data_IF_618872581281
#
_entry.id   IF_618872581281
#
_cell.length_a   1.000
_cell.length_b   1.000
_cell.length_c   1.000
_cell.angle_alpha   90.00
_cell.angle_beta   90.00
_cell.angle_gamma   90.00
#
_symmetry.space_group_name_H-M   'P 1'
#
loop_
_entity.id
_entity.type
_entity.pdbx_description
1 polymer ?
#
# COMPACT_ATOMS: atom_id res chain seq x y z
N UNK A 1 12.07 5.08 4.10
CA UNK A 1 12.29 3.27 4.59
C UNK A 1 11.79 3.37 5.92
N UNK A 2 10.63 2.55 6.16
CA UNK A 2 10.05 2.32 7.90
C UNK A 2 10.85 0.86 8.04
N UNK A 3 11.19 0.65 8.88
CA UNK A 3 11.90 -0.90 9.18
C UNK A 3 10.59 -1.66 9.84
N UNK A 4 10.59 -2.85 9.79
CA UNK A 4 9.89 -3.82 10.42
C UNK A 4 9.95 -3.71 11.78
N UNK A 5 8.87 -3.94 12.65
CA UNK A 5 9.48 -3.82 13.97
C UNK A 5 9.21 -1.96 15.18
N UNK A 6 9.27 -1.22 13.75
CA UNK A 6 8.97 0.22 14.38
C UNK A 6 7.36 0.31 14.95
N UNK A 7 7.25 0.85 16.20
CA UNK A 7 5.73 1.10 16.31
C UNK A 7 4.97 2.29 16.51
N UNK A 8 4.23 2.60 15.88
CA UNK A 8 3.23 3.17 15.61
C UNK A 8 1.73 3.63 16.60
N UNK A 9 1.60 4.77 16.76
CA UNK A 9 0.41 4.85 17.75
C UNK A 9 -0.81 5.77 17.55
N UNK A 10 -2.08 4.85 17.69
CA UNK A 10 -2.92 5.41 16.99
C UNK A 10 -3.64 7.03 17.63
N UNK A 11 -4.08 7.94 17.22
CA UNK A 11 -4.35 9.08 17.95
C UNK A 11 -5.30 8.97 18.88
N UNK A 12 -5.01 9.92 19.65
CA UNK A 12 -5.97 9.19 20.98
C UNK A 12 -7.30 9.41 20.68
N UNK A 13 -8.48 8.45 21.27
CA UNK A 13 -9.81 9.00 21.13
C UNK A 13 -10.03 10.28 22.32
N UNK A 14 -10.41 11.39 21.76
CA UNK A 14 -11.01 12.32 22.60
C UNK A 14 -12.34 11.87 23.24
N UNK A 15 -12.46 11.80 24.55
CA UNK A 15 -13.76 11.25 25.48
C UNK A 15 -14.53 12.70 25.35
N UNK A 16 -15.23 13.12 25.07
CA UNK A 16 -16.28 14.17 25.24
C UNK A 16 -16.64 13.94 26.63
N UNK A 17 -16.07 14.42 27.78
CA UNK A 17 -16.50 14.59 29.20
C UNK A 17 -17.98 15.30 28.99
N UNK A 18 -18.91 13.88 29.25
CA UNK A 18 -20.84 14.49 29.46
C UNK A 18 -20.37 15.98 30.82
N UNK A 19 -21.56 16.93 30.08
CA UNK A 19 -21.35 17.88 30.92
C UNK A 19 -22.04 17.68 32.76
N UNK A 20 -20.97 17.28 33.35
CA UNK A 20 -21.15 17.78 34.77
C UNK A 20 -19.65 17.96 35.90
N UNK A 21 -19.62 19.16 36.34
CA UNK A 21 -19.08 19.63 36.90
C UNK A 21 -17.81 19.42 37.69
N UNK A 22 -16.58 20.24 37.88
CA UNK A 22 -15.41 20.47 38.75
C UNK A 22 -14.32 20.29 37.31
N UNK A 23 -13.62 21.71 37.25
CA UNK A 23 -12.19 21.93 36.68
C UNK A 23 -11.15 20.44 37.30
N UNK A 24 -10.32 20.40 36.37
CA UNK A 24 -9.19 19.53 36.69
C UNK A 24 -8.58 19.63 35.27
N UNK A 25 -7.56 20.76 35.02
CA UNK A 25 -6.56 20.58 33.78
C UNK A 25 -5.96 19.55 33.39
N UNK A 26 -6.41 18.60 33.37
CA UNK A 26 -5.86 17.49 32.92
C UNK A 26 -6.85 16.87 31.85
N UNK A 27 -6.31 17.01 30.25
CA UNK A 27 -6.93 16.54 29.11
C UNK A 27 -6.72 14.53 29.34
N UNK A 28 -8.21 14.69 29.44
CA UNK A 28 -8.26 12.92 29.24
C UNK A 28 -7.86 12.23 28.46
N UNK A 29 -6.91 11.89 28.13
CA UNK A 29 -6.36 11.23 26.80
C UNK A 29 -7.22 9.67 26.95
N UNK A 30 -7.78 9.39 25.71
CA UNK A 30 -8.79 8.19 25.89
C UNK A 30 -7.58 7.04 25.03
N UNK A 31 -7.92 6.05 25.45
CA UNK A 31 -7.37 4.85 25.22
C UNK A 31 -6.47 4.60 24.05
N UNK A 32 -5.18 4.62 23.94
CA UNK A 32 -4.20 4.35 22.58
C UNK A 32 -3.39 3.61 22.40
N UNK A 33 -3.58 3.03 21.00
CA UNK A 33 -3.11 1.53 20.48
C UNK A 33 -2.01 1.85 20.02
N UNK A 34 -0.93 1.11 20.75
CA UNK A 34 0.13 0.70 20.01
C UNK A 34 0.22 -0.15 18.96
N UNK A 35 0.71 -0.42 17.68
CA UNK A 35 0.90 -1.46 17.08
C UNK A 35 2.32 -1.28 16.20
N UNK A 36 2.59 -2.34 15.85
CA UNK A 36 4.03 -3.04 15.69
C UNK A 36 3.79 -3.14 13.63
N UNK A 37 4.72 -2.50 13.14
CA UNK A 37 4.93 -2.90 11.59
C UNK A 37 5.63 -4.25 11.55
N UNK A 38 4.40 -5.02 10.58
CA UNK A 38 5.22 -6.78 10.92
C UNK A 38 6.36 -6.58 8.95
N UNK A 39 6.44 -5.31 8.54
CA UNK A 39 7.25 -5.80 7.52
C UNK A 39 7.85 -4.49 7.18
N UNK A 40 8.55 -4.12 6.29
CA UNK A 40 9.05 -2.96 5.63
C UNK A 40 8.41 -2.09 4.72
N UNK A 41 8.07 -1.05 5.24
CA UNK A 41 7.36 -0.11 4.39
C UNK A 41 8.38 1.08 3.48
N UNK A 42 8.03 0.94 2.11
CA UNK A 42 8.63 2.48 1.39
C UNK A 42 7.37 3.68 1.18
N UNK A 43 7.82 4.05 1.78
CA UNK A 43 6.83 5.47 1.59
C UNK A 43 6.98 6.24 0.44
N UNK A 44 5.99 6.02 -0.62
CA UNK A 44 6.05 6.44 -1.76
C UNK A 44 5.78 8.18 -1.60
N UNK A 45 6.20 8.99 -2.16
CA UNK A 45 6.10 10.22 -2.34
C UNK A 45 4.90 10.88 -3.00
N UNK A 46 4.38 10.08 -3.59
CA UNK A 46 2.87 10.33 -4.41
C UNK A 46 2.02 9.46 -3.74
N UNK A 47 0.39 10.40 -4.14
CA UNK A 47 -0.87 9.44 -3.96
C UNK A 47 -0.96 8.97 -5.30
N UNK A 48 -2.50 8.01 -5.79
CA UNK A 48 -2.80 7.57 -6.57
C UNK A 48 -4.25 8.62 -6.33
N UNK A 49 -4.23 9.27 -7.58
CA UNK A 49 -5.32 10.74 -7.64
C UNK A 49 -6.30 9.93 -8.39
N UNK A 50 -6.23 8.91 -9.58
CA UNK A 50 -7.76 8.00 -10.22
C UNK A 50 -7.22 6.98 -10.84
N UNK A 51 -7.98 6.23 -11.26
CA UNK A 51 -7.56 5.21 -12.06
C UNK A 51 -8.68 4.55 -13.12
N UNK A 52 -8.05 4.65 -14.51
CA UNK A 52 -9.39 4.71 -14.99
C UNK A 52 -8.69 3.17 -16.22
N UNK A 53 -10.20 2.16 -16.57
CA UNK A 53 -10.13 1.60 -17.21
C UNK A 53 -10.13 2.00 -19.07
N UNK A 54 -9.41 1.39 -19.72
CA UNK A 54 -10.04 0.81 -21.16
C UNK A 54 -9.64 -0.01 -21.53
N UNK A 55 -10.75 -0.80 -21.96
CA UNK A 55 -11.16 -2.20 -22.29
C UNK A 55 -11.51 -1.89 -24.07
N UNK A 56 -10.33 -2.11 -24.77
CA UNK A 56 -10.84 -3.02 -25.94
C UNK A 56 -11.82 -3.70 -26.30
N UNK A 57 -11.87 -4.22 -26.93
CA UNK A 57 -12.62 -5.75 -28.12
C UNK A 57 -11.47 -7.01 -27.59
N UNK A 58 -10.10 -6.65 -27.78
CA UNK A 58 -8.92 -7.69 -27.37
C UNK A 58 -8.12 -7.11 -26.76
N UNK A 59 -8.33 -5.94 -26.04
CA UNK A 59 -6.77 -5.73 -25.02
C UNK A 59 -7.44 -4.92 -23.74
N UNK A 60 -7.49 -4.91 -22.47
CA UNK A 60 -7.10 -3.97 -21.60
C UNK A 60 -5.75 -2.97 -21.23
N UNK A 61 -6.33 -2.50 -20.54
CA UNK A 61 -5.72 -0.88 -20.02
C UNK A 61 -5.68 -0.52 -19.09
N UNK A 62 -4.88 -0.64 -18.05
CA UNK A 62 -5.23 0.20 -16.67
C UNK A 62 -4.49 1.00 -16.49
N UNK A 63 -5.04 2.40 -16.58
CA UNK A 63 -4.43 3.73 -16.31
C UNK A 63 -4.11 4.15 -15.03
N UNK A 64 -3.28 4.25 -14.26
CA UNK A 64 -2.89 4.94 -13.07
C UNK A 64 -2.61 5.79 -12.99
N UNK A 65 -3.01 6.99 -12.54
CA UNK A 65 -2.64 8.26 -12.37
C UNK A 65 -2.40 8.61 -10.84
N UNK A 66 -1.00 9.30 -11.27
CA UNK A 66 -0.31 9.84 -9.58
C UNK A 66 -0.32 11.11 -9.84
N UNK A 67 0.05 11.45 -8.35
CA UNK A 67 -0.16 12.80 -8.38
C UNK A 67 0.63 13.35 -6.80
N UNK A 68 1.72 14.23 -6.89
CA UNK A 68 2.39 14.66 -5.82
C UNK A 68 2.19 16.35 -5.62
N UNK A 69 2.42 17.44 -4.88
CA UNK A 69 1.83 18.73 -4.63
C UNK A 69 3.62 18.99 -5.21
N UNK A 70 4.58 18.59 -5.13
CA UNK A 70 5.85 19.31 -5.91
C UNK A 70 6.08 18.51 -6.77
N UNK A 71 7.41 19.08 -7.31
CA UNK A 71 7.78 18.45 -8.49
C UNK A 71 8.91 17.47 -8.09
N UNK A 72 8.71 16.25 -8.44
CA UNK A 72 9.78 15.19 -7.83
C UNK A 72 10.51 14.58 -9.25
N UNK A 73 11.89 14.27 -8.45
CA UNK A 73 13.12 13.45 -9.82
C UNK A 73 12.44 11.81 -9.72
N UNK A 74 11.87 11.73 -10.99
CA UNK A 74 11.44 10.09 -11.51
C UNK A 74 12.14 9.23 -10.94
N UNK A 75 13.53 9.50 -10.81
CA UNK A 75 14.50 8.30 -10.37
C UNK A 75 14.62 8.06 -9.48
N UNK A 76 14.80 9.32 -8.26
CA UNK A 76 14.84 9.18 -6.82
C UNK A 76 13.42 8.88 -6.66
N UNK A 77 12.46 8.41 -7.03
CA UNK A 77 11.49 7.49 -6.62
C UNK A 77 11.07 6.65 -6.28
N UNK A 78 11.69 6.17 -7.00
CA UNK A 78 12.26 4.37 -6.93
C UNK A 78 11.02 3.78 -6.98
N UNK A 79 10.89 3.72 -8.52
CA UNK A 79 9.11 3.00 -8.97
C UNK A 79 9.78 1.61 -8.49
N UNK A 80 10.97 1.46 -8.71
CA UNK A 80 10.98 -0.53 -8.18
C UNK A 80 10.86 -0.76 -7.16
N UNK A 81 10.67 0.23 -6.15
CA UNK A 81 10.57 -0.15 -4.95
C UNK A 81 8.74 0.06 -4.34
N UNK A 82 7.75 0.38 -5.98
CA UNK A 82 6.78 0.57 -5.54
C UNK A 82 5.92 -0.77 -4.98
N UNK A 83 5.26 -0.79 -3.80
CA UNK A 83 3.93 -2.12 -3.22
C UNK A 83 2.60 -1.54 -3.73
N UNK A 84 1.80 -1.98 -4.66
CA UNK A 84 0.74 -2.27 -4.46
C UNK A 84 -0.33 -2.93 -3.95
N UNK A 85 -1.46 -2.68 -2.72
CA UNK A 85 -2.25 -3.53 -2.56
C UNK A 85 -3.67 -3.25 -3.19
N UNK A 86 -4.60 -4.65 -3.35
CA UNK A 86 -5.48 -4.32 -3.24
C UNK A 86 -6.65 -4.48 -2.88
N UNK A 87 -7.24 -3.44 -2.30
CA UNK A 87 -7.96 -3.10 -1.34
C UNK A 87 -9.73 -3.18 -0.65
N UNK A 88 -10.12 -3.18 -1.85
CA UNK A 88 -11.96 -3.24 -1.91
C UNK A 88 -12.53 -3.80 -1.67
N UNK A 89 -13.19 -4.97 -2.60
CA UNK A 89 -14.09 -5.73 -2.73
C UNK A 89 -13.50 -6.90 -3.52
N UNK A 90 -13.84 -8.31 -2.30
CA UNK A 90 -13.12 -9.78 -2.69
C UNK A 90 -13.02 -10.01 -3.98
N UNK A 91 -14.26 -9.59 -5.05
CA UNK A 91 -14.83 -10.00 -6.07
C UNK A 91 -13.66 -9.22 -7.12
N UNK A 92 -13.75 -7.78 -7.26
CA UNK A 92 -12.31 -7.01 -8.23
C UNK A 92 -11.15 -7.17 -7.27
N UNK A 93 -10.69 -7.34 -6.53
CA UNK A 93 -9.04 -7.04 -5.82
C UNK A 93 -8.95 -9.35 -6.21
N UNK A 94 -9.94 -10.39 -6.17
CA UNK A 94 -9.13 -11.39 -6.43
C UNK A 94 -9.48 -11.32 -8.28
N UNK A 95 -10.13 -11.07 -8.97
CA UNK A 95 -10.27 -10.70 -10.09
C UNK A 95 -8.92 -9.87 -10.71
N UNK A 96 -8.90 -8.76 -10.13
CA UNK A 96 -7.86 -8.13 -10.80
C UNK A 96 -6.56 -8.70 -10.11
N UNK A 97 -6.42 -9.18 -8.92
CA UNK A 97 -5.32 -10.36 -8.77
C UNK A 97 -4.98 -11.27 -10.05
N UNK A 98 -6.17 -12.07 -10.01
CA UNK A 98 -5.71 -13.07 -11.40
C UNK A 98 -5.46 -12.45 -12.91
N UNK A 99 -5.83 -10.98 -12.96
CA UNK A 99 -5.47 -10.98 -14.77
C UNK A 99 -3.90 -10.06 -14.07
N UNK A 100 -3.86 -9.48 -13.68
CA UNK A 100 -2.45 -8.95 -13.28
C UNK A 100 -1.20 -9.93 -12.92
N UNK A 101 -1.78 -11.09 -12.70
CA UNK A 101 -0.64 -12.53 -12.61
C UNK A 101 -0.47 -13.32 -13.71
N UNK A 102 -1.54 -13.40 -14.89
CA UNK A 102 -1.73 -13.97 -15.87
C UNK A 102 -2.27 -13.25 -17.46
N UNK A 103 -2.37 -12.15 -17.31
CA UNK A 103 -3.15 -11.25 -18.76
C UNK A 103 -2.20 -10.39 -18.98
N UNK A 104 -1.16 -9.76 -17.39
CA UNK A 104 -0.06 -8.81 -18.02
C UNK A 104 0.89 -8.85 -18.92
N UNK A 105 0.99 -7.87 -19.93
CA UNK A 105 1.58 -8.22 -20.98
C UNK A 105 3.21 -7.47 -20.82
N UNK A 106 2.85 -5.84 -20.64
CA UNK A 106 3.24 -4.76 -20.63
C UNK A 106 3.11 -3.84 -19.78
N UNK A 107 4.12 -2.59 -19.24
CA UNK A 107 3.77 -1.22 -18.38
C UNK A 107 4.51 -0.29 -19.14
N UNK A 108 3.69 1.33 -19.42
CA UNK A 108 4.44 2.10 -20.18
C UNK A 108 4.19 3.42 -19.02
N UNK A 109 5.38 3.89 -18.96
CA UNK A 109 4.96 5.20 -17.66
C UNK A 109 5.07 6.68 -18.87
N UNK A 110 3.93 7.14 -18.45
CA UNK A 110 3.43 8.81 -19.38
C UNK A 110 3.79 9.91 -18.47
N UNK A 111 5.01 10.89 -18.39
CA UNK A 111 5.38 11.53 -17.92
C UNK A 111 5.68 12.37 -18.75
N UNK A 112 5.13 13.90 -18.40
CA UNK A 112 5.06 15.46 -19.46
C UNK A 112 5.07 15.28 -20.66
N UNK A 113 4.14 13.90 -21.13
CA UNK A 113 3.69 13.90 -22.61
C UNK A 113 4.20 12.74 -23.41
N UNK A 114 5.54 12.48 -22.36
CA UNK A 114 6.89 11.55 -23.29
C UNK A 114 5.87 10.10 -22.77
N UNK A 115 6.16 9.07 -23.33
CA UNK A 115 5.26 7.23 -23.13
C UNK A 115 6.98 6.65 -23.22
N UNK A 116 7.18 6.41 -22.14
CA UNK A 116 8.33 5.60 -21.56
C UNK A 116 7.89 4.14 -21.55
N UNK A 117 8.55 3.36 -22.31
CA UNK A 117 8.21 1.68 -22.53
C UNK A 117 8.78 0.84 -21.92
N UNK A 118 8.04 0.22 -20.64
CA UNK A 118 8.79 -0.79 -19.91
C UNK A 118 8.78 -2.08 -19.70
N UNK A 119 9.27 -2.58 -20.91
CA UNK A 119 9.11 -3.52 -21.64
C UNK A 119 9.55 -4.75 -20.10
N UNK A 120 10.42 -5.02 -19.25
CA UNK A 120 10.78 -5.76 -18.57
C UNK A 120 10.04 -5.98 -17.18
N UNK A 121 9.02 -4.92 -16.84
CA UNK A 121 7.93 -4.29 -16.10
C UNK A 121 7.07 -5.34 -15.45
N UNK A 122 7.39 -6.07 -14.67
CA UNK A 122 6.76 -6.93 -13.73
C UNK A 122 6.51 -7.01 -12.11
N UNK A 123 4.95 -7.77 -11.56
CA UNK A 123 4.05 -8.11 -10.91
C UNK A 123 4.99 -8.82 -10.01
N UNK A 124 5.64 -8.77 -8.40
CA UNK A 124 5.68 -10.10 -8.40
C UNK A 124 4.79 -9.87 -7.05
N UNK A 125 3.85 -11.21 -6.67
CA UNK A 125 3.00 -11.07 -5.66
C UNK A 125 3.60 -10.99 -4.33
N UNK A 126 3.35 -10.97 -3.16
CA UNK A 126 3.93 -10.85 -1.89
C UNK A 126 2.74 -11.25 -0.73
N UNK A 127 3.92 -12.39 0.37
CA UNK A 127 2.88 -12.82 1.42
C UNK A 127 2.95 -14.01 1.19
N UNK A 128 4.00 -14.86 0.11
CA UNK A 128 3.86 -16.18 0.00
C UNK A 128 4.93 -16.42 0.74
N UNK A 129 6.45 -15.31 1.26
CA UNK A 129 7.37 -16.13 1.63
C UNK A 129 7.54 -15.81 3.40
N UNK A 130 8.75 -16.68 3.61
CA UNK A 130 8.72 -16.77 4.91
C UNK A 130 8.59 -15.39 5.69
N UNK A 131 9.75 -14.16 4.94
CA UNK A 131 9.93 -13.16 5.75
C UNK A 131 8.28 -12.38 6.16
N UNK A 132 7.46 -12.19 5.20
CA UNK A 132 6.15 -12.14 4.72
C UNK A 132 4.90 -12.87 5.97
N UNK A 133 5.16 -13.56 6.96
CA UNK A 133 4.78 -13.99 8.08
C UNK A 133 4.14 -12.99 8.97
N UNK A 134 3.16 -12.70 8.93
CA UNK A 134 2.51 -11.99 10.03
C UNK A 134 2.45 -11.59 11.44
N UNK A 135 2.79 -13.10 11.88
CA UNK A 135 2.76 -13.43 13.10
C UNK A 135 4.08 -14.06 13.50
N UNK A 136 5.21 -13.28 14.40
CA UNK A 136 6.05 -13.77 14.90
C UNK A 136 6.50 -15.05 14.91
N UNK A 137 6.96 -15.84 14.62
CA UNK A 137 7.14 -17.75 14.70
C UNK A 137 8.22 -17.86 16.18
N UNK A 138 7.31 -18.75 16.54
CA UNK A 138 7.85 -18.84 18.44
C UNK A 138 9.28 -19.92 17.74
N UNK A 139 10.19 -19.31 18.61
CA UNK A 139 11.93 -20.20 18.23
C UNK A 139 11.98 -21.56 18.02
N UNK A 140 11.23 -22.18 18.76
CA UNK A 140 10.76 -24.01 18.68
C UNK A 140 9.87 -24.63 17.30
N UNK A 141 9.08 -24.18 16.52
CA UNK A 141 8.46 -24.77 15.81
C UNK A 141 9.13 -25.52 14.83
N UNK A 142 9.58 -26.69 14.93
CA UNK A 142 10.05 -27.34 14.13
C UNK A 142 9.12 -27.36 12.62
N UNK A 143 9.93 -27.21 11.71
CA UNK A 143 9.53 -26.91 10.47
C UNK A 143 8.47 -28.18 9.44
N UNK A 144 7.21 -28.35 9.90
CA UNK A 144 6.63 -29.28 9.96
C UNK A 144 5.40 -28.35 9.09
N UNK A 145 5.57 -28.37 7.96
CA UNK A 145 4.77 -27.70 6.61
C UNK A 145 4.11 -26.81 7.09
N UNK A 146 4.79 -25.41 5.85
CA UNK A 146 4.58 -24.08 5.92
C UNK A 146 3.37 -23.96 4.50
N UNK A 147 2.25 -24.28 4.95
CA UNK A 147 1.07 -23.88 4.38
C UNK A 147 -0.42 -24.67 5.09
N UNK A 148 -1.58 -24.77 5.17
CA UNK A 148 -2.17 -23.16 4.85
C UNK A 148 -3.03 -22.23 6.24
N UNK A 149 -2.44 -22.38 7.38
CA UNK A 149 -2.84 -21.91 8.45
C UNK A 149 -2.80 -20.71 8.64
N UNK A 150 -1.75 -19.59 8.08
CA UNK A 150 -2.11 -18.18 8.01
C UNK A 150 -3.05 -17.53 6.60
N UNK A 151 -3.17 -17.95 5.98
CA UNK A 151 -3.97 -17.81 4.80
C UNK A 151 -5.55 -18.22 4.95
N UNK A 152 -6.07 -18.40 5.80
CA UNK A 152 -7.31 -18.26 6.35
C UNK A 152 -7.49 -17.28 7.38
N UNK A 153 -6.34 -16.92 8.16
CA UNK A 153 -6.68 -15.61 9.13
C UNK A 153 -6.22 -14.85 8.58
N UNK A 154 -5.55 -14.39 7.71
CA UNK A 154 -5.94 -13.36 7.03
C UNK A 154 -5.42 -13.15 5.43
N UNK A 155 -6.46 -13.54 5.05
CA UNK A 155 -6.43 -13.50 3.24
C UNK A 155 -5.74 -12.53 2.34
N UNK A 156 -6.10 -10.98 3.13
CA UNK A 156 -5.77 -9.90 2.69
C UNK A 156 -4.16 -9.57 2.37
N UNK A 157 -3.80 -10.36 3.58
CA UNK A 157 -2.42 -10.91 3.78
C UNK A 157 -1.53 -10.80 2.10
N UNK A 158 -1.95 -11.22 1.27
CA UNK A 158 -1.79 -12.04 0.19
C UNK A 158 -1.53 -10.70 -1.08
N UNK A 159 -2.57 -9.92 -0.80
CA UNK A 159 -3.63 -9.05 -1.97
C UNK A 159 -1.79 -7.74 -2.29
N UNK A 160 -0.65 -8.45 -2.50
CA UNK A 160 0.27 -7.27 -2.34
C UNK A 160 1.44 -7.77 -3.55
N UNK A 161 1.25 -6.50 -4.14
CA UNK A 161 2.36 -6.46 -5.52
C UNK A 161 3.39 -5.67 -5.14
N UNK A 162 4.88 -6.15 -5.67
CA UNK A 162 6.24 -5.85 -5.58
C UNK A 162 6.62 -5.29 -7.05
N UNK A 163 6.36 -4.06 -7.24
CA UNK A 163 6.85 -3.83 -8.89
C UNK A 163 8.15 -3.90 -9.27
N UNK A 164 8.55 -4.77 -10.47
CA UNK A 164 9.90 -5.05 -10.68
C UNK A 164 10.41 -4.63 -12.12
N UNK A 165 11.04 -4.63 -12.48
CA UNK A 165 12.11 -4.51 -14.10
C UNK A 165 11.36 -3.06 -14.54
N UNK A 166 11.60 -2.05 -13.57
CA UNK A 166 11.77 -0.83 -13.99
C UNK A 166 12.89 -0.18 -14.54
N UNK A 167 12.57 0.44 -15.80
CA UNK A 167 13.99 0.76 -16.09
C UNK A 167 14.53 2.12 -15.87
N UNK A 168 15.75 2.52 -15.71
CA UNK A 168 16.76 3.84 -15.27
C UNK A 168 15.84 5.12 -16.41
N UNK A 169 15.68 5.40 -15.57
CA UNK A 169 14.70 7.12 -16.00
C UNK A 169 15.92 8.14 -16.22
N UNK A 170 16.07 9.07 -16.82
CA UNK A 170 16.90 9.85 -16.53
C UNK A 170 16.83 11.25 -15.85
N UNK A 171 17.73 11.20 -15.29
CA UNK A 171 18.30 12.03 -14.01
C UNK A 171 17.21 13.73 -13.87
N UNK A 172 17.21 14.06 -14.83
CA UNK A 172 16.70 14.88 -15.18
C UNK A 172 15.15 15.25 -15.64
N UNK A 173 14.11 13.95 -15.19
CA UNK A 173 12.85 14.09 -15.81
C UNK A 173 12.44 14.53 -14.14
N UNK A 174 11.82 15.62 -14.42
CA UNK A 174 10.86 16.03 -12.73
C UNK A 174 9.51 15.86 -13.80
N UNK A 175 8.43 15.30 -12.61
CA UNK A 175 7.03 15.59 -12.85
C UNK A 175 6.62 15.47 -11.33
N UNK A 176 5.70 16.49 -11.65
CA UNK A 176 4.67 16.79 -10.21
C UNK A 176 3.21 15.29 -10.87
N UNK A 177 3.19 14.91 -11.59
CA UNK A 177 2.05 14.28 -12.17
C UNK A 177 2.36 12.91 -13.53
N UNK A 178 2.45 11.91 -13.51
CA UNK A 178 2.20 10.82 -14.42
C UNK A 178 1.57 9.05 -14.14
N UNK A 179 1.48 8.80 -15.52
CA UNK A 179 0.34 8.09 -15.35
C UNK A 179 1.13 6.91 -15.55
N UNK A 180 0.74 5.62 -15.23
CA UNK A 180 1.51 4.17 -15.51
C UNK A 180 0.39 3.37 -15.94
N UNK A 181 0.56 2.82 -17.13
CA UNK A 181 -0.28 2.08 -18.37
C UNK A 181 -0.13 1.26 -18.26
N UNK A 182 -0.70 -0.02 -17.39
CA UNK A 182 -0.54 -1.45 -17.62
C UNK A 182 -1.45 -2.14 -18.27
N UNK A 183 -1.01 -2.67 -19.30
CA UNK A 183 -1.12 -3.39 -20.88
C UNK A 183 -1.66 -4.85 -20.29
N UNK A 184 -2.84 -5.01 -20.81
CA UNK A 184 -3.53 -7.01 -20.95
C UNK A 184 -3.91 -7.64 -22.36
N UNK A 185 -3.01 -8.35 -22.15
CA UNK A 185 -3.85 -9.38 -23.55
C UNK A 185 -5.52 -9.46 -23.43
N UNK A 186 -6.11 -9.08 -22.08
CA UNK A 186 -7.58 -9.41 -22.24
C UNK A 186 -8.22 -8.25 -21.62
N UNK A 187 -9.25 -7.86 -22.32
CA UNK A 187 -10.28 -6.75 -21.83
C UNK A 187 -10.58 -7.48 -20.42
N UNK A 188 -10.26 -6.23 -19.18
CA UNK A 188 -11.23 -6.45 -17.75
C UNK A 188 -12.52 -7.63 -17.76
N UNK A 189 -13.04 -7.51 -17.15
CA UNK A 189 -14.15 -8.28 -17.09
C UNK A 189 -15.29 -7.46 -16.58
N UNK A 190 -16.25 -6.93 -17.39
CA UNK A 190 -17.19 -5.68 -17.33
C UNK A 190 -18.19 -5.72 -15.51
N UNK A 191 -17.94 -6.92 -14.89
CA UNK A 191 -18.16 -6.92 -13.27
C UNK A 191 -17.35 -6.37 -12.48
N UNK A 192 -16.37 -5.83 -13.38
CA UNK A 192 -14.87 -5.78 -12.38
C UNK A 192 -15.34 -4.37 -12.07
N UNK A 193 -15.72 -3.32 -11.17
CA UNK A 193 -15.98 -2.11 -11.22
C UNK A 193 -14.26 -1.35 -10.39
N UNK A 194 -13.42 -0.75 -11.17
CA UNK A 194 -12.46 0.20 -10.68
C UNK A 194 -12.63 1.77 -10.31
N UNK A 195 -12.20 1.39 -9.00
CA UNK A 195 -12.18 2.52 -8.44
C UNK A 195 -10.64 3.29 -8.04
N UNK A 196 -10.45 4.86 -7.40
CA UNK A 196 -9.61 5.28 -7.19
C UNK A 196 -9.04 4.21 -5.93
N UNK A 197 -9.89 3.26 -5.33
CA UNK A 197 -9.70 3.08 -4.13
C UNK A 197 -9.68 1.65 -4.03
N UNK A 198 -9.56 1.29 -5.48
CA UNK A 198 -9.40 -0.39 -5.74
C UNK A 198 -7.80 -0.89 -5.21
N UNK A 199 -6.77 -0.22 -5.94
CA UNK A 199 -5.85 -0.28 -5.95
C UNK A 199 -5.12 1.23 -4.94
N UNK A 200 -3.95 0.74 -3.92
CA UNK A 200 -3.34 1.32 -2.61
C UNK A 200 -2.13 1.25 -2.39
N UNK A 201 -0.96 2.22 -2.61
CA UNK A 201 0.34 2.63 -2.14
C UNK A 201 0.46 1.88 -0.25
N UNK A 202 -0.71 2.45 0.30
CA UNK A 202 -1.00 2.47 1.59
C UNK A 202 -1.74 1.44 2.06
N UNK A 203 -1.25 1.00 2.80
CA UNK A 203 -2.52 -0.11 3.87
C UNK A 203 -3.23 1.02 4.45
N UNK A 204 -4.42 0.52 4.66
CA UNK A 204 -5.57 0.01 6.14
C UNK A 204 -6.69 -0.46 5.22
N UNK A 205 -7.45 -1.41 6.40
CA UNK A 205 -8.62 -1.63 6.48
C UNK A 205 -9.50 -0.30 6.78
N UNK A 206 -11.02 -0.67 6.86
CA UNK A 206 -11.56 0.49 7.74
C UNK A 206 -11.51 0.47 8.91
N UNK A 207 -10.49 1.94 9.33
CA UNK A 207 -11.03 2.17 10.75
C UNK A 207 -9.64 3.48 10.96
N UNK A 208 -10.26 4.79 11.07
CA UNK A 208 -9.68 5.93 11.59
C UNK A 208 -7.96 6.08 11.23
N UNK A 209 -8.14 7.98 11.42
CA UNK A 209 -6.34 8.44 11.33
C UNK A 209 -5.66 8.36 12.02
N UNK A 210 -4.33 7.17 12.15
CA UNK A 210 -3.48 6.88 12.26
C UNK A 210 -2.32 8.19 12.78
N UNK A 211 -2.01 8.87 13.14
CA UNK A 211 -0.71 9.64 13.20
C UNK A 211 0.50 8.91 13.59
N UNK A 212 1.61 9.54 12.74
CA UNK A 212 3.02 9.31 12.79
C UNK A 212 3.56 9.59 13.44
N UNK A 213 4.12 9.85 15.10
CA UNK A 213 4.59 10.33 15.67
C UNK A 213 6.61 9.48 15.57
N UNK A 214 7.17 10.22 14.92
CA UNK A 214 8.62 9.37 14.85
C UNK A 214 9.42 9.88 16.12
N UNK A 215 9.96 9.62 16.66
CA UNK A 215 10.59 9.55 17.71
C UNK A 215 12.12 9.87 17.44
N UNK A 216 12.65 11.26 16.67
CA UNK A 216 13.42 12.00 16.59
C UNK A 216 13.53 12.71 15.13
N UNK A 217 14.12 13.67 15.26
CA UNK A 217 13.73 15.03 14.98
C UNK A 217 13.29 15.68 13.75
N UNK A 218 12.62 16.41 13.79
CA UNK A 218 11.71 17.71 12.46
C UNK A 218 10.42 17.28 12.80
N UNK A 219 9.72 18.73 13.14
CA UNK A 219 8.18 18.52 13.00
C UNK A 219 7.50 18.85 11.37
N UNK A 220 7.19 18.10 10.64
CA UNK A 220 6.63 17.66 9.47
C UNK A 220 5.42 16.98 9.64
N UNK A 221 4.51 17.54 9.63
CA UNK A 221 3.14 16.50 10.17
C UNK A 221 3.18 16.66 8.34
N UNK A 222 2.75 15.02 8.10
CA UNK A 222 2.56 14.13 7.27
C UNK A 222 1.63 13.13 7.79
N UNK A 223 0.60 13.19 7.58
CA UNK A 223 -0.54 11.93 7.88
C UNK A 223 0.04 10.62 6.50
N UNK A 224 0.32 10.17 7.36
CA UNK A 224 0.83 8.48 6.37
C UNK A 224 0.22 7.48 7.11
N UNK A 225 -0.51 6.54 6.87
CA UNK A 225 -0.90 5.13 7.45
C UNK A 225 -0.65 4.04 6.75
N UNK A 226 -0.02 3.04 7.69
CA UNK A 226 0.26 1.78 7.16
C UNK A 226 0.48 0.59 8.09
N UNK A 227 0.46 -0.10 7.09
CA UNK A 227 0.04 -1.82 7.93
C UNK A 227 0.63 -2.13 9.00
N UNK A 228 -0.28 -2.29 10.10
CA UNK A 228 0.16 -2.51 11.58
C UNK A 228 -0.56 -3.33 12.27
N UNK A 229 0.62 -4.22 12.99
CA UNK A 229 -0.30 -5.37 13.83
C UNK A 229 -0.10 -4.71 15.47
N UNK A 230 -1.86 -5.09 15.73
CA UNK A 230 -1.92 -4.85 17.63
C UNK A 230 -1.74 -5.39 17.87
N UNK A 231 -0.61 -4.43 19.42
CA UNK A 231 -0.12 -5.33 20.14
C UNK A 231 -0.78 -4.97 21.43
N UNK A 232 -1.18 -6.79 21.86
CA UNK A 232 -1.70 -6.77 22.78
C UNK A 232 -1.00 -6.39 24.37
N UNK A 233 -1.88 -5.43 25.52
CA UNK A 233 -0.72 -5.44 26.51
C UNK A 233 -0.07 -6.21 26.94
N UNK A 234 1.12 -6.69 27.31
CA UNK A 234 1.56 -7.39 28.21
C UNK A 234 1.08 -7.78 29.75
N UNK A 235 0.54 -8.48 29.88
CA UNK A 235 -0.01 -9.03 31.36
C UNK A 235 1.25 -8.73 32.28
#
# INVERSE_FOLDING_TARGET
MIERGSQIESVPIAQRAERGALQNDSETHGPQCSFTLCRDVWLFPMGIQDIAVNNSNEQGILSIHFGAKAELNVQEMRLDKLRFYLGEDGYTSTQLYFWISHYFERAELVVNGITIPMPDFDFNPVGFEREDALLPYPKNAYVALPYPAGVFLFPEGFLFFDVAGVVDFPAHLKASEFTLNLHFSQPLPPEVKIRPTTLRLKLYPRGEPVQTRQRGDSPGWHTNRISVVRQLPSS
#
